data_IF_523600442496
#
_entry.id   IF_523600442496
#
_cell.length_a   1.000
_cell.length_b   1.000
_cell.length_c   1.000
_cell.angle_alpha   90.00
_cell.angle_beta   90.00
_cell.angle_gamma   90.00
#
_symmetry.space_group_name_H-M   'P 1'
#
loop_
_entity.id
_entity.type
_entity.pdbx_description
1 polymer ?
#
# COMPACT_ATOMS: atom_id res chain seq x y z
N UNK A 1 9.89 -17.02 -8.34
CA UNK A 1 8.83 -16.57 -7.85
C UNK A 1 9.23 -15.25 -7.64
N UNK A 2 7.91 -13.95 -7.34
CA UNK A 2 8.72 -12.86 -7.00
C UNK A 2 7.95 -12.71 -5.50
N UNK A 3 8.99 -11.63 -4.55
CA UNK A 3 8.47 -10.73 -3.41
C UNK A 3 7.68 -9.18 -3.60
N UNK A 4 6.77 -9.19 -3.38
CA UNK A 4 6.06 -7.70 -3.47
C UNK A 4 6.01 -7.28 -1.88
N UNK A 5 6.75 -6.04 -1.38
CA UNK A 5 6.41 -5.41 -0.65
C UNK A 5 5.70 -4.31 -0.73
N UNK A 6 4.77 -4.18 0.06
CA UNK A 6 3.83 -3.05 -0.45
C UNK A 6 3.29 -2.17 0.68
N UNK A 7 3.60 -0.81 0.76
CA UNK A 7 2.93 0.24 1.61
C UNK A 7 1.85 0.96 1.27
N UNK A 8 0.58 0.50 1.87
CA UNK A 8 -0.38 1.27 1.97
C UNK A 8 -1.20 2.10 3.06
N UNK A 9 -2.31 2.67 3.01
CA UNK A 9 -2.80 3.47 4.28
C UNK A 9 -3.92 2.27 4.70
N UNK A 10 -3.82 2.42 6.10
CA UNK A 10 -4.51 0.99 6.96
C UNK A 10 -6.13 1.16 6.49
N UNK A 11 -6.84 2.59 5.89
CA UNK A 11 -7.96 2.15 5.54
C UNK A 11 -8.00 1.39 4.26
N UNK A 12 -7.17 1.23 3.20
CA UNK A 12 -7.08 0.41 2.09
C UNK A 12 -6.72 -1.00 2.10
N UNK A 13 -5.97 -1.23 3.90
CA UNK A 13 -5.88 -2.62 3.64
C UNK A 13 -7.20 -3.42 4.41
N UNK A 14 -7.96 -2.37 5.06
CA UNK A 14 -9.51 -3.25 4.52
C UNK A 14 -9.91 -3.70 3.80
N UNK A 15 -9.48 -3.28 2.66
CA UNK A 15 -10.56 -3.69 1.72
C UNK A 15 -9.33 -4.41 0.70
N UNK A 16 -8.08 -4.59 0.33
CA UNK A 16 -7.51 -4.90 -0.44
C UNK A 16 -7.26 -6.37 0.19
N UNK A 17 -6.44 -6.20 1.58
CA UNK A 17 -6.35 -7.78 2.15
C UNK A 17 -7.53 -8.43 1.83
N UNK A 18 -8.86 -8.73 2.15
CA UNK A 18 -10.23 -9.32 1.78
C UNK A 18 -9.80 -9.46 0.23
N UNK A 19 -9.50 -8.89 -0.52
CA UNK A 19 -9.76 -9.07 -1.96
C UNK A 19 -8.47 -10.00 -2.10
N UNK A 20 -7.60 -10.09 -2.10
CA UNK A 20 -5.80 -10.78 -2.40
C UNK A 20 -6.69 -12.16 -1.25
N UNK A 21 -6.65 -12.27 -0.81
CA UNK A 21 -7.00 -13.61 0.22
C UNK A 21 -8.34 -14.12 -1.12
N UNK A 22 -9.60 -13.51 -1.49
CA UNK A 22 -10.16 -14.05 -2.27
C UNK A 22 -9.58 -14.20 -3.36
N UNK A 23 -8.91 -13.39 -4.17
CA UNK A 23 -7.94 -14.01 -5.09
C UNK A 23 -7.12 -15.41 -5.31
N UNK A 24 -6.73 -15.78 -3.91
CA UNK A 24 -5.99 -16.80 -3.60
C UNK A 24 -4.55 -16.46 -3.25
N UNK A 25 -4.19 -15.48 -2.96
CA UNK A 25 -3.02 -14.68 -2.98
C UNK A 25 -2.91 -14.53 -1.04
N UNK A 26 -2.02 -15.10 -0.29
CA UNK A 26 -1.87 -14.31 0.84
C UNK A 26 -0.76 -13.52 1.35
N UNK A 27 -1.02 -12.75 1.88
CA UNK A 27 -0.96 -11.96 2.27
C UNK A 27 -0.01 -11.57 4.01
N UNK A 28 0.68 -11.11 4.34
CA UNK A 28 1.50 -11.34 5.72
C UNK A 28 1.33 -9.72 5.96
N UNK A 29 0.89 -9.26 7.07
CA UNK A 29 1.39 -7.78 7.58
C UNK A 29 2.43 -7.85 8.34
N UNK A 30 3.66 -6.71 7.68
CA UNK A 30 4.80 -6.46 8.95
C UNK A 30 4.68 -5.73 9.80
N UNK A 31 4.87 -5.46 10.83
CA UNK A 31 4.83 -4.41 11.97
C UNK A 31 6.36 -3.84 11.95
N UNK A 32 6.24 -3.01 11.34
CA UNK A 32 7.58 -2.06 11.03
C UNK A 32 7.73 -0.70 11.83
N UNK A 33 8.53 -0.42 11.80
CA UNK A 33 8.74 0.90 12.46
C UNK A 33 10.10 1.90 11.41
N UNK A 34 10.28 2.85 11.60
CA UNK A 34 10.89 4.23 11.22
C UNK A 34 10.16 4.89 10.00
N UNK A 35 11.50 5.79 9.59
CA UNK A 35 11.24 6.87 8.52
C UNK A 35 10.53 6.75 7.35
N UNK A 36 10.82 5.60 6.90
CA UNK A 36 9.95 5.32 5.74
C UNK A 36 8.64 4.91 5.56
N UNK A 37 7.91 4.48 6.94
CA UNK A 37 6.58 4.10 7.32
C UNK A 37 6.16 4.95 8.39
N UNK A 38 4.92 5.65 7.55
CA UNK A 38 4.69 6.57 8.64
C UNK A 38 3.48 5.81 9.33
N UNK A 39 3.12 6.65 10.57
CA UNK A 39 1.93 6.56 11.17
C UNK A 39 0.46 6.52 10.17
N UNK A 40 -0.37 5.47 10.31
CA UNK A 40 -1.14 4.93 9.67
C UNK A 40 -1.06 4.69 7.90
N UNK A 41 -0.05 3.75 8.17
CA UNK A 41 0.37 2.97 6.96
C UNK A 41 0.69 1.61 7.33
N UNK A 42 0.34 0.50 6.48
CA UNK A 42 0.61 -1.06 6.81
C UNK A 42 1.55 -1.06 5.33
N UNK A 43 2.38 -2.17 5.97
CA UNK A 43 3.26 -2.79 4.96
C UNK A 43 2.78 -3.98 5.03
N UNK A 44 2.62 -4.62 3.65
CA UNK A 44 2.60 -6.15 3.29
C UNK A 44 3.14 -6.90 2.41
N UNK A 45 3.29 -8.03 2.95
CA UNK A 45 4.47 -9.26 2.37
C UNK A 45 3.36 -9.95 1.32
N UNK A 46 3.90 -10.04 -0.26
CA UNK A 46 3.23 -11.30 -0.77
C UNK A 46 4.42 -11.81 -1.07
N UNK A 47 4.24 -13.35 -1.80
CA UNK A 47 5.12 -14.16 -2.36
C UNK A 47 4.10 -14.51 -3.37
N UNK A 48 4.36 -13.91 -4.54
CA UNK A 48 4.06 -14.78 -5.44
C UNK A 48 4.66 -15.88 -7.07
N UNK A 49 3.75 -15.80 -7.83
CA UNK A 49 4.73 -16.39 -9.53
C UNK A 49 4.42 -15.11 -10.19
N UNK A 50 5.69 -15.15 -10.66
CA UNK A 50 5.77 -14.06 -11.67
C UNK A 50 4.11 -13.48 -12.55
N UNK A 51 3.92 -14.47 -12.70
CA UNK A 51 2.41 -14.44 -14.43
C UNK A 51 1.48 -13.73 -13.25
N UNK A 52 1.68 -14.18 -11.70
CA UNK A 52 0.52 -13.49 -10.84
C UNK A 52 0.57 -12.10 -10.00
N UNK A 53 1.41 -11.47 -10.82
CA UNK A 53 2.10 -10.10 -10.56
C UNK A 53 0.80 -8.79 -11.17
N UNK A 54 0.82 -8.72 -12.19
CA UNK A 54 -0.11 -8.20 -12.38
C UNK A 54 -1.27 -8.19 -11.88
N UNK A 55 -1.69 -9.12 -12.02
CA UNK A 55 -3.10 -9.45 -10.94
C UNK A 55 -3.15 -8.95 -9.42
N UNK A 56 -1.96 -9.22 -9.05
CA UNK A 56 -1.73 -8.72 -8.05
C UNK A 56 -1.81 -7.04 -7.52
N UNK A 57 -0.57 -6.55 -8.60
CA UNK A 57 -0.78 -4.86 -9.10
C UNK A 57 -2.29 -4.46 -9.82
N UNK A 58 -2.92 -5.01 -10.14
CA UNK A 58 -4.43 -4.91 -10.46
C UNK A 58 -5.58 -4.88 -9.39
N UNK A 59 -4.98 -5.55 -8.50
CA UNK A 59 -6.22 -5.16 -7.34
C UNK A 59 -5.43 -4.02 -6.36
N UNK A 60 -4.33 -3.43 -6.17
CA UNK A 60 -3.69 -2.42 -5.62
C UNK A 60 -3.97 -1.25 -6.47
N UNK A 61 -4.23 -1.21 -7.70
CA UNK A 61 -4.75 -0.10 -8.59
C UNK A 61 -6.19 -0.16 -8.25
N UNK A 62 -6.82 -0.86 -8.48
CA UNK A 62 -8.40 -1.00 -8.34
C UNK A 62 -8.63 -0.34 -6.94
N UNK A 63 -8.38 -0.81 -5.67
CA UNK A 63 -8.70 -0.54 -4.48
C UNK A 63 -8.05 0.59 -3.75
N UNK A 64 -6.45 0.81 -3.95
CA UNK A 64 -5.57 1.78 -3.56
C UNK A 64 -5.91 3.46 -4.21
N UNK A 65 -6.63 3.90 -4.08
CA UNK A 65 -7.31 5.35 -4.96
C UNK A 65 -6.46 6.50 -4.12
N UNK A 66 -5.46 7.02 -4.82
CA UNK A 66 -4.69 8.13 -4.03
C UNK A 66 -5.96 9.03 -4.32
N UNK A 67 -6.67 9.93 -3.22
CA UNK A 67 -7.72 10.81 -3.00
C UNK A 67 -6.85 12.35 -2.61
N UNK A 68 -7.50 13.09 -3.14
CA UNK A 68 -7.08 14.78 -2.59
C UNK A 68 -8.10 15.22 -1.55
N UNK A 69 -7.48 15.29 -0.41
CA UNK A 69 -8.46 16.18 0.44
C UNK A 69 -8.32 17.70 0.67
N UNK A 70 -9.00 18.14 0.66
CA UNK A 70 -8.80 19.55 0.94
C UNK A 70 -8.69 19.81 2.40
N UNK A 71 -7.00 20.33 2.68
CA UNK A 71 -6.90 20.77 4.16
C UNK A 71 -6.84 22.82 4.11
N UNK A 72 -7.37 23.23 4.91
CA UNK A 72 -6.81 24.71 5.03
C UNK A 72 -5.69 24.63 5.67
N UNK A 73 -4.89 25.57 5.24
CA UNK A 73 -3.96 25.90 6.02
C UNK A 73 -3.73 26.95 6.75
N UNK A 74 -3.90 27.07 7.90
CA UNK A 74 -4.03 28.26 8.54
C UNK A 74 -2.80 29.38 8.55
N UNK A 75 -2.83 30.26 7.57
CA UNK A 75 -1.94 31.30 7.32
C UNK A 75 -1.99 32.63 8.27
N UNK A 76 -0.67 32.80 8.82
CA UNK A 76 -0.63 33.72 10.13
C UNK A 76 -1.54 35.40 9.40
N UNK A 77 -1.58 36.03 8.09
CA UNK A 77 -1.89 36.79 8.07
C UNK A 77 -3.66 36.60 7.34
N UNK A 78 -4.56 35.87 8.44
CA UNK A 78 -5.61 35.62 7.55
C UNK A 78 -6.00 35.40 6.65
N UNK A 79 -5.32 35.04 5.45
CA UNK A 79 -5.39 34.38 4.59
C UNK A 79 -5.53 32.64 4.44
N UNK A 80 -6.60 32.08 4.60
CA UNK A 80 -6.49 30.79 4.89
C UNK A 80 -6.33 30.31 3.07
N UNK A 81 -6.03 29.35 2.40
CA UNK A 81 -5.84 28.98 0.79
C UNK A 81 -6.13 27.63 0.94
N UNK A 82 -7.20 26.97 1.02
CA UNK A 82 -7.36 25.30 0.93
C UNK A 82 -5.92 24.80 -0.15
N UNK A 83 -5.59 23.84 0.75
CA UNK A 83 -4.44 23.54 0.03
C UNK A 83 -5.17 21.66 0.00
N UNK A 84 -5.06 21.70 -1.46
CA UNK A 84 -5.11 20.00 -1.91
C UNK A 84 -3.77 18.91 -1.42
N UNK A 85 -4.05 18.05 -0.71
CA UNK A 85 -3.33 17.11 0.16
C UNK A 85 -3.75 15.93 -0.24
N UNK A 86 -2.81 15.11 -0.82
CA UNK A 86 -2.71 14.12 -1.54
C UNK A 86 -3.21 13.10 -0.41
N UNK A 87 -3.71 11.89 -0.23
CA UNK A 87 -3.81 10.91 0.59
C UNK A 87 -4.24 9.80 0.08
N UNK A 88 -3.60 8.59 0.33
CA UNK A 88 -4.18 7.20 0.14
C UNK A 88 -2.93 7.10 -1.02
N UNK A 89 -3.40 5.35 -1.88
CA UNK A 89 -2.13 5.31 -2.73
C UNK A 89 -1.88 4.83 -2.04
N UNK A 90 -0.88 3.58 -3.13
CA UNK A 90 0.48 2.35 -2.57
C UNK A 90 1.62 2.62 -3.24
N UNK A 91 2.45 2.22 -2.24
CA UNK A 91 4.03 1.75 -2.76
C UNK A 91 4.25 0.70 -3.37
N UNK A 92 4.70 -0.14 -4.44
CA UNK A 92 5.09 -1.31 -4.43
C UNK A 92 6.05 -1.89 -4.97
N UNK A 93 6.73 -2.64 -4.33
CA UNK A 93 8.43 -3.05 -4.62
C UNK A 93 7.98 -4.85 -5.06
N UNK A 94 8.65 -4.65 -6.09
CA UNK A 94 9.09 -6.04 -7.12
C UNK A 94 9.80 -6.79 -6.75
N UNK A 95 10.38 -7.90 -6.49
CA UNK A 95 11.88 -8.50 -6.44
C UNK A 95 11.64 -9.54 -6.76
N UNK A 96 13.21 -10.00 -7.23
CA UNK A 96 13.25 -11.92 -7.38
C UNK A 96 13.14 -12.02 -6.39
N UNK A 97 12.75 -13.58 -5.84
CA UNK A 97 13.24 -14.28 -5.15
C UNK A 97 14.89 -15.13 -5.14
N UNK A 98 15.49 -15.87 -5.50
CA UNK A 98 16.79 -16.29 -5.65
C UNK A 98 16.40 -17.74 -5.45
N UNK A 99 15.83 -17.54 -4.26
CA UNK A 99 16.11 -19.45 -3.23
C UNK A 99 14.94 -18.81 -2.17
N UNK A 100 14.08 -19.88 -1.99
CA UNK A 100 12.79 -20.49 -1.08
C UNK A 100 12.99 -21.60 -0.40
N UNK A 101 13.13 -21.83 0.97
CA UNK A 101 13.03 -23.09 1.64
C UNK A 101 11.92 -23.20 2.65
N UNK A 102 11.10 -24.06 2.87
CA UNK A 102 10.30 -24.60 3.46
C UNK A 102 10.27 -26.21 4.19
N UNK A 103 10.57 -25.41 5.93
CA UNK A 103 10.73 -26.67 6.09
C UNK A 103 10.05 -26.90 7.20
#
# INVERSE_FOLDING_TARGET
MKLIIAILNNDDTKTIIPKLIEEGFSATTLNTTGGFLRSGNTTLMIATEEENVEKVRGIFKKYSNERSVEKLTGDDEGKQEPQEVKVGGAIMFVMDVKDNFKY
#
